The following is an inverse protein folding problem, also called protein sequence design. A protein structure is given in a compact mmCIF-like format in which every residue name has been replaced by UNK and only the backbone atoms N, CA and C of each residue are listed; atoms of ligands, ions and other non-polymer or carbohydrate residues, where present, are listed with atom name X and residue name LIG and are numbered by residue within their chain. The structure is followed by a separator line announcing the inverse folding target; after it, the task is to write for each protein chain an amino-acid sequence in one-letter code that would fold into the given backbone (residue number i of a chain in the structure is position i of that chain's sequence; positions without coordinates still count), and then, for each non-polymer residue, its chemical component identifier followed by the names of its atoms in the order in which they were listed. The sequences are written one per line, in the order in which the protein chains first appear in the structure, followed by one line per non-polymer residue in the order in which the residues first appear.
data_IF_435531586256
#
_entry.id   IF_435531586256
#
_cell.length_a   1.000
_cell.length_b   1.000
_cell.length_c   1.000
_cell.angle_alpha   90.00
_cell.angle_beta   90.00
_cell.angle_gamma   90.00
#
_symmetry.space_group_name_H-M   'P 1'
#
loop_
_entity.id
_entity.type
_entity.pdbx_description
1 polymer ?
#
# COMPACT_ATOMS: atom_id res chain seq x y z
N UNK A 1 20.34 -21.00 -9.11
CA UNK A 1 19.24 -19.88 -9.18
C UNK A 1 19.28 -18.62 -8.45
N UNK A 2 19.46 -17.47 -9.47
CA UNK A 2 19.80 -16.08 -8.88
C UNK A 2 18.12 -15.49 -7.70
N UNK A 3 18.94 -15.39 -6.33
CA UNK A 3 17.67 -14.32 -5.77
C UNK A 3 16.73 -13.14 -6.40
N UNK A 4 15.54 -13.53 -6.53
CA UNK A 4 14.80 -12.59 -6.91
C UNK A 4 14.33 -11.65 -5.79
N UNK A 5 15.06 -10.54 -5.26
CA UNK A 5 14.76 -9.66 -4.43
C UNK A 5 13.19 -9.16 -4.21
N UNK A 6 12.29 -9.19 -5.40
CA UNK A 6 11.38 -8.83 -5.76
C UNK A 6 9.88 -9.77 -5.27
N UNK A 7 10.37 -11.59 -4.92
CA UNK A 7 9.67 -12.68 -5.00
C UNK A 7 8.32 -12.65 -5.86
N UNK A 8 9.33 -12.40 -7.61
CA UNK A 8 7.89 -12.68 -8.07
C UNK A 8 7.01 -11.59 -8.64
N UNK A 9 7.11 -10.52 -8.12
CA UNK A 9 6.38 -9.63 -7.96
C UNK A 9 6.65 -8.44 -9.21
N UNK A 10 5.78 -8.29 -9.93
CA UNK A 10 5.79 -7.44 -11.43
C UNK A 10 4.82 -6.24 -10.92
N UNK A 11 4.98 -5.22 -11.68
CA UNK A 11 4.46 -4.27 -12.22
C UNK A 11 4.15 -3.74 -10.40
N UNK A 12 2.23 -3.16 -10.13
CA UNK A 12 1.83 -2.29 -9.42
C UNK A 12 2.13 -3.41 -8.10
N UNK A 13 1.99 -4.28 -8.06
CA UNK A 13 2.41 -5.56 -6.83
C UNK A 13 3.81 -4.69 -6.32
N UNK A 14 4.37 -5.28 -7.52
CA UNK A 14 6.36 -5.19 -7.16
C UNK A 14 6.12 -3.56 -6.46
N UNK A 15 5.14 -2.69 -6.98
CA UNK A 15 5.69 -1.17 -6.67
C UNK A 15 5.47 -0.87 -5.09
N UNK A 16 3.81 -1.29 -5.03
CA UNK A 16 3.38 -1.61 -3.85
C UNK A 16 4.35 -2.28 -2.78
N UNK A 17 4.58 -3.03 -2.89
CA UNK A 17 5.50 -4.15 -2.30
C UNK A 17 6.51 -3.20 -1.89
N UNK A 18 7.99 -2.72 -2.83
CA UNK A 18 8.51 -1.97 -2.65
C UNK A 18 8.62 -1.06 -1.81
N UNK A 19 7.38 -0.21 -1.73
CA UNK A 19 7.39 1.08 -1.06
C UNK A 19 7.00 0.37 0.30
N UNK A 20 6.02 -0.77 0.63
CA UNK A 20 5.91 -1.18 2.28
C UNK A 20 6.71 -1.68 3.19
N UNK A 21 7.97 -2.55 1.94
CA UNK A 21 8.75 -3.48 2.43
C UNK A 21 10.25 -2.99 2.47
N UNK A 22 10.30 -1.86 1.76
CA UNK A 22 11.70 -1.75 1.51
C UNK A 22 11.76 -0.33 1.91
N UNK A 23 11.12 1.05 1.05
CA UNK A 23 11.21 2.07 1.96
C UNK A 23 10.28 2.29 3.54
N UNK A 24 9.34 1.72 3.23
CA UNK A 24 8.81 1.82 4.89
C UNK A 24 8.71 0.92 6.03
N UNK A 25 9.47 0.03 5.27
CA UNK A 25 10.02 -0.86 6.06
C UNK A 25 8.89 -1.66 7.42
N UNK A 26 7.48 -1.81 7.00
CA UNK A 26 6.70 -2.34 7.96
C UNK A 26 5.98 -3.38 7.20
N UNK A 27 5.19 -4.11 8.03
CA UNK A 27 4.20 -5.43 7.62
C UNK A 27 3.10 -4.72 7.26
N UNK A 28 2.21 -5.67 6.33
CA UNK A 28 0.85 -5.25 5.61
C UNK A 28 0.15 -5.12 6.81
N UNK A 29 -0.10 -5.72 8.06
CA UNK A 29 -1.34 -4.98 8.68
C UNK A 29 -1.41 -3.20 9.35
N UNK A 30 0.29 -3.08 9.30
CA UNK A 30 0.71 -2.11 10.02
C UNK A 30 0.51 -0.77 8.58
N UNK A 31 0.83 -1.35 7.57
CA UNK A 31 0.61 -0.20 6.16
C UNK A 31 -0.45 -0.02 5.90
N UNK A 32 -1.53 -1.23 6.43
CA UNK A 32 -2.91 -0.93 5.94
C UNK A 32 -3.46 -0.12 6.97
N UNK A 33 -3.66 -0.24 8.57
CA UNK A 33 -3.80 1.01 9.12
C UNK A 33 -3.41 2.01 9.15
N UNK A 34 -2.05 2.16 8.59
CA UNK A 34 -1.52 3.41 8.77
C UNK A 34 -2.13 4.77 7.94
N UNK A 35 -2.45 3.72 6.81
CA UNK A 35 -2.96 4.59 5.75
C UNK A 35 -4.43 4.54 5.50
N UNK A 36 -5.27 4.02 6.29
CA UNK A 36 -6.64 3.81 6.27
C UNK A 36 -7.12 3.11 5.22
N UNK A 37 -6.58 1.63 4.98
CA UNK A 37 -6.46 0.78 3.64
C UNK A 37 -7.29 -0.49 4.39
N UNK A 38 -7.75 -1.39 3.76
CA UNK A 38 -8.26 -2.92 4.05
C UNK A 38 -6.84 -3.37 3.91
N UNK A 39 -6.58 -4.47 5.15
CA UNK A 39 -5.65 -5.06 5.20
C UNK A 39 -5.69 -6.22 3.99
N UNK A 40 -6.98 -6.88 3.89
CA UNK A 40 -7.39 -8.26 2.33
C UNK A 40 -6.72 -7.41 0.93
N UNK A 41 -7.45 -5.91 0.79
CA UNK A 41 -7.17 -5.07 -0.11
C UNK A 41 -5.36 -5.11 -0.16
N UNK A 42 -4.79 -4.51 0.74
CA UNK A 42 -3.48 -4.28 0.48
C UNK A 42 -3.00 -5.95 -0.08
N UNK A 43 -3.32 -6.86 0.60
CA UNK A 43 -2.59 -8.46 0.63
C UNK A 43 -3.04 -8.61 -0.75
N UNK A 44 -3.72 -8.61 -1.41
CA UNK A 44 -4.46 -9.11 -2.59
C UNK A 44 -3.93 -8.25 -4.14
N UNK A 45 -3.44 -7.18 -3.54
CA UNK A 45 -3.14 -6.13 -4.65
C UNK A 45 -1.41 -6.88 -5.00
N UNK A 46 -0.70 -6.77 -3.55
CA UNK A 46 0.46 -7.40 -3.26
C UNK A 46 0.92 -8.78 -4.10
N UNK A 47 -0.25 -9.35 -4.32
CA UNK A 47 -0.58 -10.78 -4.61
C UNK A 47 -0.94 -11.03 -6.02
N UNK A 48 -1.12 -9.46 -6.83
CA UNK A 48 -1.31 -9.71 -8.15
C UNK A 48 -2.40 -10.18 -8.63
N UNK A 49 -3.73 -10.66 -7.27
CA UNK A 49 -4.98 -10.96 -7.82
C UNK A 49 -6.15 -10.18 -8.28
N UNK A 50 -5.38 -9.02 -8.69
CA UNK A 50 -6.95 -7.92 -8.92
C UNK A 50 -6.21 -6.90 -10.03
N UNK A 51 -6.64 -6.43 -10.88
CA UNK A 51 -6.13 -5.04 -11.26
C UNK A 51 -6.55 -3.93 -10.38
N UNK A 52 -5.52 -3.30 -10.19
CA UNK A 52 -5.54 -2.25 -9.21
C UNK A 52 -6.33 -1.22 -9.71
N UNK A 53 -7.75 -0.42 -9.07
CA UNK A 53 -8.48 0.32 -9.39
C UNK A 53 -7.97 1.97 -9.44
N UNK A 54 -8.25 2.85 -10.48
CA UNK A 54 -7.93 4.18 -10.67
C UNK A 54 -7.25 4.76 -9.22
N UNK A 55 -8.41 4.49 -8.10
CA UNK A 55 -8.30 5.46 -6.98
C UNK A 55 -7.06 4.85 -6.08
N UNK A 56 -6.82 3.39 -5.86
CA UNK A 56 -6.11 2.37 -5.63
C UNK A 56 -4.61 2.93 -5.97
N UNK A 57 -4.48 3.12 -7.24
CA UNK A 57 -2.64 3.78 -7.82
C UNK A 57 -2.70 5.23 -7.78
N UNK A 58 -3.68 5.89 -7.49
CA UNK A 58 -3.75 7.14 -6.92
C UNK A 58 -2.88 7.37 -5.45
N UNK A 59 -3.79 6.48 -4.75
CA UNK A 59 -3.30 6.62 -3.34
C UNK A 59 -2.13 5.80 -2.54
N UNK A 60 -1.64 4.95 -3.60
CA UNK A 60 0.01 4.21 -3.63
C UNK A 60 1.15 5.36 -4.10
N UNK A 61 0.43 6.06 -5.21
CA UNK A 61 1.36 7.27 -5.68
C UNK A 61 1.61 8.15 -4.59
N UNK A 62 0.50 8.41 -3.86
CA UNK A 62 0.65 9.84 -3.07
C UNK A 62 0.97 9.37 -1.51
N UNK A 63 0.60 8.32 -1.52
CA UNK A 63 1.54 7.74 -0.26
C UNK A 63 3.32 7.56 -0.69
N UNK A 64 3.57 7.26 -1.81
CA UNK A 64 4.89 7.19 -1.85
C UNK A 64 5.32 8.25 -2.16
N UNK A 65 5.00 9.77 -2.35
CA UNK A 65 4.98 11.03 -2.36
C UNK A 65 5.88 11.58 -1.10
N UNK A 66 4.55 11.31 -0.13
CA UNK A 66 4.22 11.69 1.14
C UNK A 66 3.61 11.28 2.24
N UNK A 67 4.32 10.25 2.26
CA UNK A 67 3.69 8.80 3.58
C UNK A 67 3.67 9.99 4.83
N UNK A 68 3.86 10.92 5.38
CA UNK A 68 2.99 11.52 6.30
C UNK A 68 2.05 12.27 6.48
N UNK A 69 1.66 12.76 5.13
CA UNK A 69 0.67 13.41 4.80
C UNK A 69 -0.50 12.38 4.56
N UNK A 70 -0.16 11.28 3.54
CA UNK A 70 -1.26 10.43 3.87
C UNK A 70 -1.28 9.96 5.15
N UNK A 71 -0.73 9.38 6.13
CA UNK A 71 -1.13 8.84 7.25
C UNK A 71 -1.77 10.11 8.06
N UNK A 72 -1.58 11.45 7.66
CA UNK A 72 -2.28 12.47 8.38
C UNK A 72 -3.67 12.19 7.49
N UNK A 73 -4.16 12.36 6.51
CA UNK A 73 -5.06 12.42 6.15
C UNK A 73 -6.05 11.07 6.39
N UNK A 74 -5.40 9.75 6.37
CA UNK A 74 -6.11 8.81 6.85
C UNK A 74 -6.63 8.94 8.11
N UNK A 75 -5.99 9.61 8.94
CA UNK A 75 -6.45 9.82 9.97
C UNK A 75 -8.15 10.84 9.93
N UNK A 76 -8.13 11.97 10.13
CA UNK A 76 -8.55 12.89 9.63
C UNK A 76 -9.97 12.33 8.77
N UNK A 77 -9.80 11.29 7.62
CA UNK A 77 -10.60 10.29 6.98
C UNK A 77 -11.80 9.32 8.22
N UNK A 78 -10.98 8.87 8.87
CA UNK A 78 -11.69 8.28 9.83
C UNK A 78 -12.17 9.25 10.98
N UNK A 79 -12.00 10.02 11.43
CA UNK A 79 -12.55 11.02 12.15
C UNK A 79 -13.86 11.89 11.76
N UNK A 80 -13.79 12.06 10.49
CA UNK A 80 -14.53 12.79 9.82
C UNK A 80 -15.97 11.87 8.72
N UNK A 81 -15.46 11.00 9.25
CA UNK A 81 -16.44 9.79 7.78
C UNK A 81 -16.35 8.31 9.16
N UNK A 82 -16.19 8.11 10.20
CA UNK A 82 -16.52 7.43 10.96
C UNK A 82 -17.61 6.44 10.25
N UNK A 83 -17.39 5.04 9.77
CA UNK A 83 -18.20 3.86 9.36
C UNK A 83 -18.77 3.60 10.16
#
# INVERSE_FOLDING_TARGET
MAFDPDFGKVGFARDLFRLRFRRLRIDQPTFAERFGLSFGSVKDQEQARHKPSKAMRVLVAAIDLDPEFMAKAAKVAAERWPD
#
